data_IF_704988314415
#
_entry.id   IF_704988314415
#
_cell.length_a   1.000
_cell.length_b   1.000
_cell.length_c   1.000
_cell.angle_alpha   90.00
_cell.angle_beta   90.00
_cell.angle_gamma   90.00
#
_symmetry.space_group_name_H-M   'P 1'
#
loop_
_entity.id
_entity.type
_entity.pdbx_description
1 polymer ?
#
# COMPACT_ATOMS: atom_id res chain seq x y z
N UNK A 1 12.64 -24.84 -52.05
CA UNK A 1 11.85 -23.61 -52.20
C UNK A 1 10.64 -23.39 -50.78
N UNK A 2 10.75 -23.38 -49.87
CA UNK A 2 11.22 -22.51 -48.63
C UNK A 2 10.67 -22.69 -47.44
N UNK A 3 12.25 -23.42 -45.97
CA UNK A 3 12.24 -22.56 -45.17
C UNK A 3 11.39 -22.22 -44.19
N UNK A 4 11.36 -23.14 -42.74
CA UNK A 4 11.39 -22.71 -41.48
C UNK A 4 10.61 -21.81 -41.36
N UNK A 5 9.63 -21.63 -40.05
CA UNK A 5 10.45 -20.70 -38.75
C UNK A 5 8.99 -21.21 -37.65
N UNK A 6 9.38 -21.65 -36.61
CA UNK A 6 8.87 -21.75 -35.40
C UNK A 6 8.50 -20.28 -34.55
N UNK A 7 7.32 -19.88 -34.07
CA UNK A 7 7.16 -19.44 -32.96
C UNK A 7 6.39 -19.94 -32.15
N UNK A 8 7.00 -20.46 -30.72
CA UNK A 8 6.38 -20.13 -29.86
C UNK A 8 6.24 -19.35 -28.85
N UNK A 9 5.55 -19.69 -27.57
CA UNK A 9 5.35 -17.88 -26.78
C UNK A 9 3.96 -17.59 -26.87
N UNK A 10 3.12 -17.79 -26.21
CA UNK A 10 2.82 -16.17 -25.01
C UNK A 10 2.78 -17.31 -23.48
N UNK A 11 3.73 -17.14 -22.55
CA UNK A 11 3.56 -17.52 -21.54
C UNK A 11 2.98 -16.38 -20.86
N UNK A 12 1.88 -16.62 -20.18
CA UNK A 12 1.31 -15.41 -19.07
C UNK A 12 2.66 -14.75 -18.50
N UNK A 13 3.70 -13.83 -18.92
CA UNK A 13 4.39 -12.72 -17.89
C UNK A 13 3.21 -12.10 -16.75
N UNK A 14 3.31 -12.48 -15.77
CA UNK A 14 3.05 -11.80 -14.67
C UNK A 14 3.67 -10.14 -14.49
N UNK A 15 3.08 -9.53 -14.88
CA UNK A 15 3.74 -8.09 -15.14
C UNK A 15 4.01 -7.30 -13.46
N UNK A 16 4.87 -7.76 -13.18
CA UNK A 16 5.06 -6.74 -12.17
C UNK A 16 5.06 -5.35 -12.96
N UNK A 17 4.23 -4.45 -12.10
CA UNK A 17 3.90 -3.14 -12.60
C UNK A 17 5.18 -2.82 -12.66
N UNK A 18 5.89 -1.43 -13.34
CA UNK A 18 6.97 -0.72 -13.00
C UNK A 18 6.61 0.24 -11.83
N UNK A 19 7.16 -0.40 -10.73
CA UNK A 19 7.20 0.46 -9.64
C UNK A 19 7.93 1.30 -9.84
N UNK A 20 7.80 2.68 -9.56
CA UNK A 20 9.04 3.80 -9.70
C UNK A 20 9.89 3.87 -8.64
N UNK A 21 10.94 3.16 -8.80
CA UNK A 21 11.55 2.82 -7.41
C UNK A 21 11.90 4.40 -6.71
N UNK A 22 11.62 5.73 -7.09
CA UNK A 22 11.37 7.00 -6.28
C UNK A 22 10.04 7.42 -5.49
N UNK A 23 9.09 6.05 -5.79
CA UNK A 23 8.06 6.15 -4.90
C UNK A 23 8.15 5.58 -3.80
N UNK A 24 8.93 4.24 -3.75
CA UNK A 24 9.12 3.20 -2.63
C UNK A 24 10.23 4.47 -1.54
N UNK A 25 10.87 5.49 -1.64
CA UNK A 25 11.37 6.27 -0.61
C UNK A 25 10.57 6.59 0.00
N UNK A 26 9.12 6.56 -0.27
CA UNK A 26 8.10 7.15 0.77
C UNK A 26 8.03 6.34 1.46
N UNK A 27 8.29 5.05 1.93
CA UNK A 27 8.30 3.66 2.55
C UNK A 27 8.57 3.56 4.10
N UNK A 28 8.30 3.40 5.06
CA UNK A 28 8.82 3.29 6.05
C UNK A 28 10.15 2.30 5.94
N UNK A 29 9.68 1.39 5.39
CA UNK A 29 10.64 -0.03 5.48
C UNK A 29 10.74 -0.74 4.11
N UNK A 30 12.10 -0.37 2.97
CA UNK A 30 12.09 -0.85 2.05
C UNK A 30 12.20 -2.30 1.80
N UNK A 31 12.82 -2.69 2.84
CA UNK A 31 13.47 -4.55 2.49
C UNK A 31 12.40 -4.89 3.56
N UNK A 32 12.36 -6.41 3.64
CA UNK A 32 12.12 -7.36 4.65
C UNK A 32 13.09 -7.11 5.27
N UNK A 33 13.15 -7.93 7.36
CA UNK A 33 13.77 -7.87 8.33
C UNK A 33 13.04 -8.28 9.38
N UNK A 34 14.41 -8.64 10.52
CA UNK A 34 13.51 -9.26 11.93
C UNK A 34 12.40 -8.22 12.02
N UNK A 35 11.58 -8.71 12.97
CA UNK A 35 9.72 -8.21 13.38
C UNK A 35 9.50 -7.54 12.77
N UNK A 36 10.00 -7.52 10.96
CA UNK A 36 8.69 -6.89 10.01
C UNK A 36 8.08 -8.41 9.31
N UNK A 37 6.83 -7.90 8.92
CA UNK A 37 5.76 -8.32 7.88
C UNK A 37 5.74 -7.93 6.83
N UNK A 38 5.32 -8.44 5.63
CA UNK A 38 4.48 -7.96 4.81
C UNK A 38 3.34 -8.18 4.92
N UNK A 39 2.55 -6.56 4.74
CA UNK A 39 1.46 -5.95 4.67
C UNK A 39 0.39 -6.77 4.27
N UNK A 40 0.18 -7.05 3.03
CA UNK A 40 -0.32 -8.39 2.17
C UNK A 40 0.75 -9.05 1.40
N UNK A 41 0.54 -10.00 1.26
CA UNK A 41 1.51 -11.47 0.27
C UNK A 41 1.61 -10.73 -0.74
N UNK A 42 2.93 -10.84 -1.41
CA UNK A 42 3.43 -10.51 -2.54
C UNK A 42 3.43 -9.31 -2.69
N UNK A 43 3.55 -8.27 -2.11
CA UNK A 43 2.65 -6.43 -2.46
C UNK A 43 4.33 -6.10 -2.01
N UNK A 44 5.69 -6.38 -1.19
CA UNK A 44 6.69 -6.34 -0.86
C UNK A 44 6.70 -4.65 0.35
N UNK A 45 5.39 -4.68 0.93
CA UNK A 45 5.37 -3.41 2.17
C UNK A 45 5.46 -4.17 3.21
N UNK A 46 6.85 -3.69 3.87
CA UNK A 46 6.73 -4.54 4.83
C UNK A 46 6.49 -3.41 6.10
N UNK A 47 6.10 -3.81 7.17
CA UNK A 47 5.55 -3.27 8.33
C UNK A 47 6.19 -3.88 9.63
N UNK A 48 6.04 -2.86 10.66
CA UNK A 48 6.13 -3.95 12.25
C UNK A 48 5.35 -4.49 12.62
N UNK A 49 5.48 -5.90 12.78
CA UNK A 49 4.23 -7.45 12.88
C UNK A 49 3.63 -6.78 14.70
N UNK A 50 4.42 -6.44 15.23
CA UNK A 50 3.09 -6.32 16.52
C UNK A 50 2.45 -4.85 16.41
N UNK A 51 3.02 -3.55 16.27
CA UNK A 51 2.45 -2.65 15.50
C UNK A 51 1.18 -2.51 14.90
N UNK A 52 1.58 -3.59 13.46
CA UNK A 52 0.66 -4.02 13.01
C UNK A 52 -0.91 -4.23 13.37
N UNK A 53 -0.52 -5.59 15.02
CA UNK A 53 -1.13 -6.47 15.53
C UNK A 53 -2.10 -5.01 16.75
N UNK A 54 -1.50 -4.63 17.42
CA UNK A 54 -2.36 -3.89 18.05
C UNK A 54 -3.03 -3.02 17.09
N UNK A 55 -2.65 -2.25 16.26
CA UNK A 55 -3.18 -0.82 15.52
C UNK A 55 -4.19 -1.93 15.38
N UNK A 56 -4.36 -2.78 14.71
CA UNK A 56 -5.30 -3.46 14.08
C UNK A 56 -6.60 -4.00 15.01
N UNK A 57 -6.35 -4.27 16.09
CA UNK A 57 -7.07 -5.25 17.30
C UNK A 57 -7.94 -3.30 17.94
N UNK A 58 -6.59 -2.19 18.08
CA UNK A 58 -7.37 -1.10 18.88
C UNK A 58 -8.05 -0.11 17.49
N UNK A 59 -7.98 -0.20 16.24
CA UNK A 59 -9.08 0.47 16.06
C UNK A 59 -11.00 0.51 15.71
N UNK A 60 -11.58 1.55 15.90
CA UNK A 60 -13.02 1.49 16.58
C UNK A 60 -13.44 1.42 15.33
N UNK A 61 -12.89 1.59 13.97
CA UNK A 61 -13.31 1.67 12.75
C UNK A 61 -11.87 1.89 11.31
N UNK A 62 -12.74 1.63 10.25
CA UNK A 62 -11.94 1.73 9.34
C UNK A 62 -11.22 3.11 8.97
N UNK A 63 -12.10 4.04 9.22
CA UNK A 63 -11.24 5.29 9.25
C UNK A 63 -9.94 5.59 10.02
N UNK A 64 -10.12 5.10 11.53
CA UNK A 64 -8.85 4.88 12.14
C UNK A 64 -7.94 4.23 12.04
N UNK A 65 -8.86 2.81 11.42
CA UNK A 65 -7.20 1.96 10.96
C UNK A 65 -6.88 2.54 9.65
N UNK A 66 -7.56 3.03 8.42
CA UNK A 66 -6.37 4.02 7.92
C UNK A 66 -5.33 4.84 8.24
N UNK A 67 -5.68 5.45 9.00
CA UNK A 67 -5.01 6.87 9.63
C UNK A 67 -4.11 6.05 10.42
N UNK A 68 -4.22 5.27 11.03
CA UNK A 68 -2.76 4.94 11.77
C UNK A 68 -2.25 3.62 10.68
N UNK A 69 -2.26 3.22 9.65
CA UNK A 69 -1.41 2.12 9.21
C UNK A 69 -0.46 3.15 8.14
N UNK A 70 -1.19 4.11 7.49
CA UNK A 70 -0.56 5.25 6.48
C UNK A 70 0.62 5.65 7.54
N UNK A 71 0.77 5.93 8.78
CA UNK A 71 1.94 5.79 9.81
C UNK A 71 2.83 4.90 9.57
N UNK A 72 2.07 3.27 9.88
CA UNK A 72 3.35 2.31 9.67
C UNK A 72 3.82 1.71 8.83
N UNK A 73 2.84 2.31 7.55
CA UNK A 73 3.38 1.98 6.24
C UNK A 73 4.39 3.44 5.47
N UNK A 74 4.32 4.87 5.64
CA UNK A 74 5.14 5.72 5.22
C UNK A 74 5.99 6.03 6.45
N UNK A 75 6.90 6.98 5.96
CA UNK A 75 7.80 7.75 6.79
C UNK A 75 7.06 8.98 7.09
N UNK A 76 7.30 9.66 8.15
CA UNK A 76 6.93 10.78 8.51
C UNK A 76 6.79 12.10 7.67
N UNK A 77 8.44 12.06 7.04
CA UNK A 77 8.31 13.32 5.94
C UNK A 77 7.55 12.70 4.61
N UNK A 78 7.24 11.89 4.54
CA UNK A 78 6.28 10.62 3.16
C UNK A 78 4.92 11.77 3.49
N UNK A 79 4.58 11.41 4.58
CA UNK A 79 3.12 11.76 4.72
C UNK A 79 3.25 13.72 5.05
N UNK A 80 4.35 14.53 5.37
CA UNK A 80 4.25 15.27 5.59
C UNK A 80 4.81 16.37 3.93
N UNK A 81 5.19 16.23 3.28
CA UNK A 81 5.57 16.81 2.43
C UNK A 81 4.86 15.95 1.07
N UNK A 82 4.47 14.43 0.76
CA UNK A 82 3.66 14.46 0.07
C UNK A 82 2.27 14.77 -0.09
N UNK A 83 1.54 14.65 -1.57
CA UNK A 83 0.12 15.16 -1.82
C UNK A 83 -0.33 13.92 -2.60
N UNK A 84 -1.41 13.41 -2.96
CA UNK A 84 -2.58 12.80 -3.38
C UNK A 84 -2.30 12.52 -4.81
N UNK A 85 -1.43 13.97 -5.57
CA UNK A 85 -1.99 14.44 -7.04
C UNK A 85 -0.75 14.12 -7.61
N UNK A 86 -0.83 13.60 -8.95
CA UNK A 86 0.04 13.23 -9.84
C UNK A 86 0.90 14.10 -10.54
N UNK A 87 1.37 15.43 -9.98
CA UNK A 87 2.92 15.83 -10.99
C UNK A 87 3.90 15.67 -9.84
N UNK A 88 3.93 15.65 -8.31
CA UNK A 88 5.51 15.59 -7.66
C UNK A 88 5.07 15.17 -6.15
N UNK A 89 6.05 14.47 -5.74
CA UNK A 89 5.86 14.27 -4.25
C UNK A 89 4.76 13.13 -4.45
N UNK A 90 4.70 11.79 -4.34
CA UNK A 90 3.37 10.73 -4.36
C UNK A 90 4.33 9.97 -3.17
N UNK A 91 2.75 9.74 -2.34
CA UNK A 91 3.15 8.38 -1.64
C UNK A 91 2.66 6.60 -3.08
N UNK A 92 3.86 6.09 -2.94
CA UNK A 92 3.80 4.59 -3.01
C UNK A 92 2.39 4.17 -3.36
N UNK A 93 1.47 3.63 -4.85
CA UNK A 93 0.67 3.61 -5.08
C UNK A 93 0.67 1.98 -5.05
N UNK A 94 1.61 0.99 -5.06
CA UNK A 94 1.47 -0.05 -4.38
C UNK A 94 1.40 -0.10 -3.19
N UNK A 95 1.94 0.69 -1.85
CA UNK A 95 2.25 0.22 -0.41
C UNK A 95 0.09 1.32 -0.34
N UNK A 96 -0.33 2.09 -1.10
CA UNK A 96 -1.81 2.49 -0.99
C UNK A 96 -2.55 1.15 -1.02
N UNK A 97 -2.44 0.62 -2.40
CA UNK A 97 -3.34 -0.69 -2.85
C UNK A 97 -3.21 -1.98 -1.95
N UNK A 98 -1.88 -1.92 -1.21
CA UNK A 98 -1.75 -3.05 -0.34
C UNK A 98 -2.28 -2.62 0.90
N UNK A 99 -2.83 -1.38 1.21
CA UNK A 99 -3.16 -0.54 2.57
C UNK A 99 -4.65 -0.74 2.24
N UNK A 100 -5.50 -0.62 1.29
CA UNK A 100 -6.51 -1.05 1.01
C UNK A 100 -6.84 -1.94 1.11
N UNK A 101 -6.26 -3.04 0.11
CA UNK A 101 -6.80 -4.43 0.76
C UNK A 101 -6.38 -4.68 2.11
N UNK A 102 -5.57 -4.88 2.25
CA UNK A 102 -5.53 -5.22 3.82
C UNK A 102 -6.70 -4.26 4.95
N UNK A 103 -7.16 -3.28 4.80
CA UNK A 103 -7.98 -2.33 5.41
C UNK A 103 -9.13 -3.57 4.70
N UNK A 104 -9.62 -3.55 3.70
CA UNK A 104 -11.24 -4.11 3.33
C UNK A 104 -11.07 -5.80 3.49
N UNK A 105 -10.09 -6.10 3.86
CA UNK A 105 -9.98 -7.62 4.86
C UNK A 105 -10.30 -7.53 6.62
N UNK A 106 -10.06 -6.67 7.03
CA UNK A 106 -10.28 -6.58 8.88
C UNK A 106 -11.64 -5.80 8.22
N UNK A 107 -12.07 -4.91 7.56
CA UNK A 107 -13.81 -4.64 7.65
C UNK A 107 -14.78 -5.79 7.82
N UNK A 108 -14.45 -6.63 6.87
CA UNK A 108 -14.74 -7.83 6.34
C UNK A 108 -15.06 -8.86 7.15
N UNK A 109 -13.87 -9.12 8.18
CA UNK A 109 -13.59 -9.65 9.33
C UNK A 109 -14.43 -8.89 10.70
N UNK A 110 -14.37 -7.95 10.89
CA UNK A 110 -15.23 -7.25 11.91
C UNK A 110 -16.58 -6.86 11.28
N UNK A 111 -17.72 -6.94 10.42
CA UNK A 111 -18.78 -6.37 9.62
C UNK A 111 -19.09 -4.83 9.89
N UNK A 112 -17.30 -3.84 9.82
CA UNK A 112 -17.71 -2.89 9.33
C UNK A 112 -17.69 -2.54 7.77
N UNK A 113 -18.72 -1.32 7.69
CA UNK A 113 -18.59 -0.92 6.32
C UNK A 113 -17.57 -0.83 5.36
N UNK A 114 -18.05 -1.29 4.47
CA UNK A 114 -17.04 -1.68 3.32
C UNK A 114 -15.97 -0.56 2.90
N UNK A 115 -15.04 -0.33 2.86
CA UNK A 115 -14.29 0.56 2.49
C UNK A 115 -14.39 0.42 0.71
N UNK A 116 -14.82 1.70 0.14
CA UNK A 116 -14.78 2.03 -1.51
C UNK A 116 -13.23 3.03 -1.49
N UNK A 117 -12.73 3.10 -2.99
CA UNK A 117 -11.94 4.15 -3.74
C UNK A 117 -12.26 5.37 -2.82
N UNK A 118 -13.28 5.65 -3.07
CA UNK A 118 -13.69 7.42 -2.66
C UNK A 118 -13.28 7.51 -1.47
N UNK A 119 -14.06 6.98 -0.85
CA UNK A 119 -14.01 7.09 0.94
C UNK A 119 -12.64 6.92 1.61
N UNK A 120 -11.29 5.93 0.60
CA UNK A 120 -10.08 5.67 0.91
C UNK A 120 -9.29 6.81 0.60
N UNK A 121 -9.32 7.25 -0.28
CA UNK A 121 -8.81 8.34 -1.00
C UNK A 121 -8.97 9.84 -0.06
N UNK A 122 -9.97 9.86 0.37
CA UNK A 122 -10.38 10.75 1.06
C UNK A 122 -10.42 10.93 2.65
N UNK A 123 -9.72 9.77 2.89
CA UNK A 123 -9.09 9.53 4.64
C UNK A 123 -7.68 9.37 4.32
N UNK A 124 -7.27 9.25 3.40
CA UNK A 124 -5.45 9.91 2.82
C UNK A 124 -5.53 11.12 2.91
N UNK A 125 -6.21 11.43 1.73
CA UNK A 125 -6.14 13.10 1.92
C UNK A 125 -6.25 14.01 2.96
N UNK A 126 -7.40 13.61 3.92
CA UNK A 126 -7.65 14.57 5.64
C UNK A 126 -5.79 14.21 6.27
N UNK A 127 -5.53 13.29 6.31
CA UNK A 127 -4.18 12.56 6.74
C UNK A 127 -3.26 13.24 6.31
N UNK A 128 -2.89 13.78 5.21
CA UNK A 128 -1.76 14.76 4.92
C UNK A 128 -2.37 15.68 4.82
N UNK A 129 -3.41 16.24 4.95
CA UNK A 129 -3.93 17.56 5.29
C UNK A 129 -3.46 18.44 6.73
N UNK A 130 -3.60 17.72 7.49
CA UNK A 130 -3.65 17.60 9.01
C UNK A 130 -1.92 17.80 9.38
N UNK A 131 -0.66 17.61 8.01
CA UNK A 131 0.73 17.49 8.81
C UNK A 131 1.25 18.66 7.80
N UNK A 132 0.91 19.44 6.83
CA UNK A 132 0.97 20.25 5.98
C UNK A 132 0.94 21.25 6.73
#
# INVERSE_FOLDING_TARGET
>A
MKKNRDVYNEAKNGGKQNRDEYTRLTLRHTQPGPGLVELVENTDVYVVKDQLQIYTKAAPNSRALIRTLLTLVFTDFALSSCVLTRKTNKLDCGALDALFSYVNNVVRRNGWVLVDDEYFDECVRQKLRELL
#
